data_IF_417126195750
#
_entry.id   IF_417126195750
#
_cell.length_a   1.000
_cell.length_b   1.000
_cell.length_c   1.000
_cell.angle_alpha   90.00
_cell.angle_beta   90.00
_cell.angle_gamma   90.00
#
_symmetry.space_group_name_H-M   'P 1'
#
loop_
_entity.id
_entity.type
_entity.pdbx_description
1 polymer ?
#
# COMPACT_ATOMS: atom_id res chain seq x y z
N UNK A 1 0.91 11.72 11.06
CA UNK A 1 1.06 11.48 12.57
C UNK A 1 1.68 10.05 12.08
N UNK A 2 3.16 9.73 12.67
CA UNK A 2 4.14 8.86 12.33
C UNK A 2 3.72 7.12 12.58
N UNK A 3 2.44 7.18 13.32
CA UNK A 3 1.95 5.53 13.68
C UNK A 3 0.61 5.95 14.04
N UNK A 4 -0.06 6.61 13.57
CA UNK A 4 -1.63 6.57 13.86
C UNK A 4 -2.71 6.46 13.05
N UNK A 5 -3.84 6.54 12.41
CA UNK A 5 -4.13 6.20 11.07
C UNK A 5 -4.05 7.40 10.30
N UNK A 6 -3.99 6.92 8.74
CA UNK A 6 -3.99 8.70 7.99
C UNK A 6 -4.54 7.86 6.36
N UNK A 7 -5.78 9.25 6.40
CA UNK A 7 -6.11 9.16 5.15
C UNK A 7 -5.13 8.96 3.67
N UNK A 8 -4.11 9.46 4.10
CA UNK A 8 -3.36 9.72 2.62
C UNK A 8 -2.66 8.08 2.78
N UNK A 9 -2.92 6.83 3.37
CA UNK A 9 -2.55 5.69 2.83
C UNK A 9 -3.15 5.57 1.39
N UNK A 10 -2.42 4.44 0.94
CA UNK A 10 -2.42 3.52 -0.42
C UNK A 10 -1.22 3.35 -0.86
N UNK A 11 -1.45 3.17 -2.72
CA UNK A 11 -0.98 3.11 -3.71
C UNK A 11 -1.61 4.63 -4.62
N UNK A 12 -1.10 5.04 -5.01
CA UNK A 12 -1.08 6.39 -6.42
C UNK A 12 -0.34 6.24 -7.25
N UNK A 13 -1.41 6.92 -8.54
CA UNK A 13 -0.46 6.22 -9.79
C UNK A 13 -0.87 7.94 -10.21
N UNK A 14 0.61 8.04 -11.38
CA UNK A 14 0.54 9.36 -12.17
C UNK A 14 0.73 8.62 -13.46
N UNK A 15 0.26 9.51 -14.16
CA UNK A 15 0.43 9.43 -15.70
C UNK A 15 1.10 10.32 -16.74
N UNK A 16 1.05 11.34 -15.55
CA UNK A 16 2.12 12.59 -16.51
C UNK A 16 3.25 13.21 -15.70
N UNK A 17 4.21 11.76 -15.60
CA UNK A 17 5.31 12.32 -15.11
C UNK A 17 5.35 12.45 -13.27
N UNK A 18 4.15 12.75 -12.81
CA UNK A 18 4.42 12.94 -11.16
C UNK A 18 3.55 14.22 -11.00
N UNK A 19 2.88 15.00 -12.08
CA UNK A 19 2.40 15.92 -11.56
C UNK A 19 0.96 16.07 -11.31
N UNK A 20 0.12 14.74 -11.59
CA UNK A 20 -0.93 14.61 -11.09
C UNK A 20 -0.88 13.05 -10.48
N UNK A 21 -1.58 13.11 -9.32
CA UNK A 21 -1.94 11.58 -8.35
C UNK A 21 -3.17 11.13 -8.18
N UNK A 22 -3.82 10.12 -8.94
CA UNK A 22 -4.93 9.40 -8.38
C UNK A 22 -4.50 7.96 -7.45
N UNK A 23 -5.71 8.32 -6.23
CA UNK A 23 -5.51 6.79 -5.29
C UNK A 23 -6.05 5.81 -6.30
N UNK A 24 -5.09 4.70 -6.52
CA UNK A 24 -5.69 3.74 -6.69
C UNK A 24 -6.22 2.54 -6.09
N UNK A 25 -5.28 2.40 -5.18
CA UNK A 25 -6.03 1.36 -3.97
C UNK A 25 -6.30 2.21 -2.43
N UNK A 26 -6.79 2.09 -1.96
CA UNK A 26 -7.23 2.56 -0.76
C UNK A 26 -8.07 1.27 -0.13
N UNK A 27 -7.44 0.85 1.35
CA UNK A 27 -7.47 -0.24 2.14
C UNK A 27 -7.85 0.38 3.74
N UNK A 28 -8.05 1.64 3.64
CA UNK A 28 -8.34 2.46 4.79
C UNK A 28 -7.44 2.99 5.40
N UNK A 29 -7.59 3.88 6.70
CA UNK A 29 -6.36 5.02 7.18
C UNK A 29 -5.67 4.39 7.99
N UNK A 30 -5.64 2.37 8.11
CA UNK A 30 -4.88 1.87 8.78
C UNK A 30 -3.99 1.28 8.35
N UNK A 31 -4.15 0.88 7.11
CA UNK A 31 -3.51 -0.36 6.19
C UNK A 31 -2.21 0.39 5.27
N UNK A 32 -1.22 0.36 5.34
CA UNK A 32 0.19 0.85 4.68
C UNK A 32 0.26 -0.24 3.59
N UNK A 33 0.65 0.42 2.41
CA UNK A 33 1.11 -0.70 1.39
C UNK A 33 2.80 -0.67 1.96
N UNK A 34 3.90 -1.77 2.34
CA UNK A 34 5.15 -2.07 2.40
C UNK A 34 5.72 -2.63 1.18
N UNK A 35 5.20 -2.97 -0.10
CA UNK A 35 5.89 -3.21 -1.25
C UNK A 35 5.11 -3.08 -2.42
N UNK A 36 5.66 -2.80 -3.89
CA UNK A 36 5.04 -2.62 -5.07
C UNK A 36 6.06 -3.26 -5.80
N UNK A 37 5.51 -3.65 -7.13
CA UNK A 37 6.66 -4.30 -8.24
C UNK A 37 5.83 -4.53 -9.19
N UNK A 38 6.45 -3.87 -10.32
CA UNK A 38 5.83 -4.54 -11.88
C UNK A 38 6.44 -5.54 -12.29
N UNK A 39 5.17 -6.59 -13.03
CA UNK A 39 5.45 -7.61 -13.84
C UNK A 39 6.73 -6.73 -15.48
N UNK A 40 7.71 -7.55 -14.83
CA UNK A 40 8.64 -6.62 -16.13
C UNK A 40 8.46 -7.52 -17.35
N UNK A 41 7.84 -8.48 -18.05
CA UNK A 41 7.36 -9.32 -19.11
C UNK A 41 5.58 -8.49 -19.44
N UNK A 42 5.15 -8.30 -18.47
CA UNK A 42 3.81 -7.59 -18.55
C UNK A 42 3.62 -6.44 -17.83
N UNK A 43 3.93 -5.31 -18.04
CA UNK A 43 3.67 -3.70 -17.35
C UNK A 43 2.52 -3.26 -16.75
N UNK A 44 1.31 -4.26 -17.37
CA UNK A 44 -0.27 -4.23 -16.86
C UNK A 44 0.05 -4.92 -15.32
N UNK A 45 0.61 -5.66 -15.35
CA UNK A 45 0.69 -6.45 -14.09
C UNK A 45 1.06 -6.02 -12.57
N UNK A 46 0.94 -5.55 -12.12
CA UNK A 46 1.60 -4.69 -10.90
C UNK A 46 0.86 -5.87 -9.21
N UNK A 47 1.88 -5.85 -8.26
CA UNK A 47 1.92 -6.30 -7.04
C UNK A 47 1.58 -5.28 -6.21
N UNK A 48 0.92 -5.45 -4.98
CA UNK A 48 0.86 -4.56 -4.03
C UNK A 48 0.67 -5.33 -2.42
N UNK A 49 1.82 -5.26 -2.00
CA UNK A 49 2.30 -6.02 -0.72
C UNK A 49 1.20 -4.90 0.36
N UNK A 50 0.01 -5.25 1.21
CA UNK A 50 -0.56 -4.32 2.28
C UNK A 50 -0.02 -5.17 3.32
N UNK A 51 0.33 -4.31 4.30
CA UNK A 51 0.55 -4.77 5.81
C UNK A 51 0.33 -3.64 6.88
N UNK A 52 -1.56 -4.20 7.53
CA UNK A 52 -2.14 -3.47 8.82
C UNK A 52 -1.29 -3.86 10.18
N UNK A 53 -0.53 -2.93 10.39
CA UNK A 53 0.60 -3.22 11.43
C UNK A 53 0.98 -1.83 12.01
N UNK A 54 1.21 -1.48 13.23
CA UNK A 54 1.50 -0.52 13.95
C UNK A 54 3.29 -0.67 14.66
N UNK A 55 4.11 -0.51 14.41
CA UNK A 55 5.78 -0.77 15.13
C UNK A 55 5.75 0.91 15.35
N UNK A 56 5.62 1.28 16.83
CA UNK A 56 6.20 2.75 16.95
C UNK A 56 7.36 1.96 18.03
N UNK A 57 8.57 3.32 18.80
CA UNK A 57 9.81 2.78 19.20
C UNK A 57 9.41 2.04 20.44
N UNK A 58 8.50 2.40 21.19
CA UNK A 58 8.34 2.08 22.69
C UNK A 58 7.44 1.11 22.88
N UNK A 59 7.14 0.31 21.84
CA UNK A 59 6.41 -1.24 21.66
C UNK A 59 6.88 -2.32 21.57
N UNK A 60 6.64 -3.74 22.48
CA UNK A 60 6.81 -5.02 21.83
C UNK A 60 5.26 -5.80 21.28
N UNK A 61 5.81 -5.98 20.21
CA UNK A 61 5.05 -5.99 18.96
C UNK A 61 4.15 -7.77 18.87
N UNK A 62 2.79 -7.53 19.58
CA UNK A 62 2.32 -8.89 19.23
C UNK A 62 2.39 -9.73 17.73
N UNK A 63 1.89 -10.64 17.63
CA UNK A 63 1.82 -11.28 15.95
C UNK A 63 1.05 -10.08 15.37
N UNK A 64 1.17 -10.09 14.38
CA UNK A 64 0.25 -8.79 13.93
C UNK A 64 -0.59 -9.59 12.32
N UNK A 65 -1.60 -10.38 12.57
CA UNK A 65 -2.60 -10.37 11.38
C UNK A 65 -3.77 -10.00 11.31
N UNK A 66 -3.44 -8.79 11.75
CA UNK A 66 -4.82 -7.41 11.70
C UNK A 66 -5.62 -7.62 10.29
N UNK A 67 -6.51 -7.59 10.15
CA UNK A 67 -8.02 -7.84 8.67
C UNK A 67 -7.03 -6.86 7.69
N UNK A 68 -7.04 -6.97 6.29
CA UNK A 68 -6.65 -6.19 5.36
C UNK A 68 -5.01 -6.35 5.03
N UNK A 69 -4.13 -6.81 5.67
CA UNK A 69 -2.75 -7.76 4.99
C UNK A 69 -3.25 -8.28 4.18
N UNK A 70 -2.17 -8.28 2.96
CA UNK A 70 -2.37 -9.10 1.95
C UNK A 70 -1.53 -8.89 0.46
N UNK A 71 -1.72 -9.24 -0.52
CA UNK A 71 -1.24 -9.29 -1.87
C UNK A 71 -2.51 -8.93 -2.57
N UNK A 72 -2.20 -7.36 -3.25
CA UNK A 72 -3.31 -7.52 -4.26
C UNK A 72 -2.42 -7.25 -5.56
N UNK A 73 -3.15 -7.39 -6.72
CA UNK A 73 -2.76 -7.73 -7.86
C UNK A 73 -3.97 -7.11 -8.86
N UNK A 74 -3.23 -5.83 -9.58
CA UNK A 74 -3.50 -5.31 -10.81
C UNK A 74 -3.40 -5.98 -12.21
N UNK A 75 -4.18 -5.89 -13.14
CA UNK A 75 -3.78 -6.41 -14.46
C UNK A 75 -4.07 -5.06 -15.77
N UNK A 76 -4.48 -3.83 -15.10
CA UNK A 76 -4.47 -2.53 -15.62
C UNK A 76 -3.57 -1.35 -15.87
N UNK A 77 -2.17 -1.75 -15.37
CA UNK A 77 -1.25 -0.85 -14.76
C UNK A 77 -1.63 -0.24 -13.76
N UNK A 78 -2.12 -0.65 -12.53
CA UNK A 78 -2.46 -0.03 -11.73
C UNK A 78 -4.00 0.80 -11.24
#
# INVERSE_FOLDING_TARGET
HAYGPNAERGVYKSSDGGTHWTKVLDQGPDIGVSDLTIASDEPNVLFAGTWHTRRPPWSTYAPLDDPGSGIYRSQDGG
#
